data_IF_708880692932
#
_entry.id   IF_708880692932
#
_cell.length_a   1.000
_cell.length_b   1.000
_cell.length_c   1.000
_cell.angle_alpha   90.00
_cell.angle_beta   90.00
_cell.angle_gamma   90.00
#
_symmetry.space_group_name_H-M   'P 1'
#
loop_
_entity.id
_entity.type
_entity.pdbx_description
1 polymer ?
#
# COMPACT_ATOMS: atom_id res chain seq x y z
N UNK A 1 -2.13 9.23 -21.38
CA UNK A 1 -3.78 9.52 -20.69
C UNK A 1 -4.03 8.76 -18.99
N UNK A 2 -3.79 7.19 -19.07
CA UNK A 2 -3.48 6.90 -17.72
C UNK A 2 -2.59 7.08 -16.62
N UNK A 3 -1.22 7.25 -16.63
CA UNK A 3 -0.10 7.50 -16.12
C UNK A 3 -0.50 8.68 -15.82
N UNK A 4 -0.86 9.87 -16.77
CA UNK A 4 -0.84 11.00 -16.16
C UNK A 4 -2.71 11.26 -15.53
N UNK A 5 -3.39 10.74 -15.42
CA UNK A 5 -4.37 11.02 -14.41
C UNK A 5 -4.14 10.05 -12.80
N UNK A 6 -3.53 8.97 -12.97
CA UNK A 6 -2.43 8.30 -11.90
C UNK A 6 -1.94 9.41 -11.30
N UNK A 7 -1.01 10.12 -11.85
CA UNK A 7 -0.33 11.20 -11.61
C UNK A 7 -1.12 12.61 -10.54
N UNK A 8 -1.57 13.03 -11.37
CA UNK A 8 -2.66 13.98 -10.80
C UNK A 8 -3.58 13.68 -9.81
N UNK A 9 -4.05 12.35 -9.33
CA UNK A 9 -4.61 11.72 -8.06
C UNK A 9 -3.87 11.53 -7.01
N UNK A 10 -2.39 11.51 -7.26
CA UNK A 10 -1.33 10.73 -6.60
C UNK A 10 -1.13 12.70 -6.01
N UNK A 11 -0.71 13.67 -6.61
CA UNK A 11 -0.46 15.17 -6.26
C UNK A 11 -1.48 16.09 -5.68
N UNK A 12 -2.78 15.33 -6.14
CA UNK A 12 -4.35 15.68 -5.05
C UNK A 12 -3.97 15.42 -4.04
N UNK A 13 -4.20 13.94 -3.48
CA UNK A 13 -4.21 13.69 -2.43
C UNK A 13 -2.63 13.77 -1.53
N UNK A 14 -1.52 13.98 -1.71
CA UNK A 14 -0.04 14.50 -0.77
C UNK A 14 -0.78 15.99 -0.58
N UNK A 15 -1.48 16.89 -1.16
CA UNK A 15 -1.85 18.16 -0.74
C UNK A 15 -2.78 18.43 0.10
N UNK A 16 -3.51 16.99 0.03
CA UNK A 16 -4.90 16.82 0.69
C UNK A 16 -4.67 16.32 2.28
N UNK A 17 -3.78 15.25 2.55
CA UNK A 17 -3.23 14.38 3.39
C UNK A 17 -2.06 14.84 3.36
N UNK A 18 -1.14 16.06 3.92
CA UNK A 18 -0.13 16.60 4.37
C UNK A 18 0.96 15.24 5.39
N UNK A 19 -0.68 14.82 6.32
CA UNK A 19 0.52 13.71 7.35
C UNK A 19 1.31 12.24 6.76
N UNK A 20 0.27 11.87 5.69
CA UNK A 20 0.86 10.69 5.38
C UNK A 20 1.56 11.25 4.12
N UNK A 21 1.16 12.26 2.86
CA UNK A 21 1.90 12.57 1.76
C UNK A 21 2.14 10.88 0.86
N UNK A 22 2.61 11.42 -0.34
CA UNK A 22 3.10 10.47 -1.30
C UNK A 22 4.44 9.45 -0.77
N UNK A 23 4.08 7.95 -0.53
CA UNK A 23 5.33 7.11 -0.40
C UNK A 23 5.34 6.10 -1.27
N UNK A 24 6.62 6.00 -1.87
CA UNK A 24 6.89 4.81 -2.84
C UNK A 24 6.12 3.75 -2.42
N UNK A 25 4.92 3.23 -3.96
CA UNK A 25 4.30 1.83 -3.73
C UNK A 25 2.78 2.30 -3.61
N UNK A 26 2.27 3.76 -3.52
CA UNK A 26 0.90 4.02 -3.14
C UNK A 26 0.80 4.14 -5.04
N UNK A 27 1.63 4.40 -5.28
CA UNK A 27 0.98 4.16 -6.98
C UNK A 27 0.95 2.85 -7.51
N UNK A 28 1.34 1.89 -6.33
CA UNK A 28 1.28 -0.02 -6.87
C UNK A 28 -0.49 -0.04 -6.44
N UNK A 29 -0.74 0.65 -5.25
CA UNK A 29 -1.91 0.51 -4.95
C UNK A 29 -3.90 1.18 -6.02
N UNK A 30 -3.03 2.53 -6.17
CA UNK A 30 -3.54 3.49 -7.24
C UNK A 30 -4.04 2.66 -8.50
N UNK A 31 -3.06 2.73 -8.67
CA UNK A 31 -3.31 1.58 -10.65
C UNK A 31 -4.49 0.86 -10.89
N UNK A 32 -4.54 -0.41 -9.77
CA UNK A 32 -5.57 -1.44 -10.08
C UNK A 32 -6.64 -0.82 -9.90
N UNK A 33 -7.34 0.14 -8.87
CA UNK A 33 -8.50 1.10 -8.54
C UNK A 33 -8.58 1.54 -10.06
N UNK A 34 -7.76 2.48 -10.22
CA UNK A 34 -8.27 3.30 -11.72
C UNK A 34 -8.18 2.18 -13.06
N UNK A 35 -7.47 1.21 -12.95
CA UNK A 35 -7.70 0.53 -13.94
C UNK A 35 -9.65 -0.76 -14.37
N UNK A 36 -9.62 -0.89 -13.25
CA UNK A 36 -11.13 -1.46 -12.66
C UNK A 36 -12.11 -0.33 -13.27
N UNK A 37 -12.30 0.83 -12.63
CA UNK A 37 -13.25 2.33 -13.06
C UNK A 37 -13.02 2.45 -14.17
N UNK A 38 -12.03 3.08 -14.82
CA UNK A 38 -11.47 3.19 -16.14
C UNK A 38 -12.20 2.42 -17.75
N UNK A 39 -11.81 1.01 -16.73
CA UNK A 39 -13.10 0.08 -18.39
C UNK A 39 -14.06 -0.32 -17.51
N UNK A 40 -15.04 0.31 -16.80
CA UNK A 40 -16.54 0.06 -16.86
C UNK A 40 -16.78 0.05 -18.04
N UNK A 41 -18.12 -1.03 -18.31
CA UNK A 41 -18.55 -1.03 -19.16
C UNK A 41 -19.76 -0.20 -19.53
N UNK A 42 -20.35 0.53 -18.40
CA UNK A 42 -21.02 1.99 -18.61
C UNK A 42 -19.78 3.72 -18.96
N UNK A 43 -20.51 4.06 -19.73
CA UNK A 43 -19.51 4.57 -20.50
C UNK A 43 -19.72 6.39 -19.31
N UNK A 44 -20.68 6.34 -18.49
CA UNK A 44 -20.58 7.25 -17.87
C UNK A 44 -20.33 7.44 -16.73
N UNK A 45 -19.62 5.86 -16.08
CA UNK A 45 -19.08 5.40 -14.76
C UNK A 45 -17.77 5.97 -15.22
N UNK A 46 -17.38 5.29 -16.34
CA UNK A 46 -15.75 5.70 -17.09
C UNK A 46 -15.03 6.91 -17.31
N UNK A 47 -16.10 7.49 -17.62
CA UNK A 47 -16.16 9.11 -17.17
C UNK A 47 -15.41 10.04 -16.37
N UNK A 48 -15.99 9.29 -15.33
CA UNK A 48 -15.96 9.62 -13.69
C UNK A 48 -15.09 8.97 -12.76
N UNK A 49 -14.61 8.11 -13.82
CA UNK A 49 -13.18 7.03 -13.27
C UNK A 49 -11.79 8.05 -12.32
N UNK A 50 -11.31 8.91 -12.62
CA UNK A 50 -10.10 9.57 -11.70
C UNK A 50 -10.77 9.92 -10.82
N UNK A 51 -12.36 10.70 -10.10
CA UNK A 51 -13.00 11.38 -9.26
C UNK A 51 -13.53 10.43 -8.24
N UNK A 52 -13.93 8.96 -8.69
CA UNK A 52 -14.27 8.39 -8.16
C UNK A 52 -13.06 6.96 -7.49
N UNK A 53 -11.81 7.24 -8.18
CA UNK A 53 -10.83 6.52 -8.18
C UNK A 53 -9.97 7.22 -6.70
N UNK A 54 -9.65 8.71 -6.87
CA UNK A 54 -9.64 9.23 -6.12
C UNK A 54 -10.48 9.08 -4.87
N UNK A 55 -11.54 8.42 -4.50
CA UNK A 55 -12.25 8.63 -3.74
C UNK A 55 -11.90 7.28 -2.74
N UNK A 56 -12.17 6.34 -3.54
CA UNK A 56 -11.89 5.08 -3.20
C UNK A 56 -10.51 4.73 -2.95
N UNK A 57 -9.15 5.49 -3.23
CA UNK A 57 -7.92 5.01 -2.98
C UNK A 57 -7.97 5.83 -1.26
N UNK A 58 -8.78 7.18 -1.21
CA UNK A 58 -8.59 7.96 0.02
C UNK A 58 -9.14 6.98 1.05
N UNK A 59 -10.52 6.63 0.46
CA UNK A 59 -10.98 5.69 2.14
C UNK A 59 -10.17 4.09 2.25
N UNK A 60 -9.38 3.66 1.14
CA UNK A 60 -8.65 2.39 1.26
C UNK A 60 -7.20 3.04 2.33
N UNK A 61 -6.55 3.98 1.64
CA UNK A 61 -5.68 4.07 2.85
C UNK A 61 -5.49 4.90 3.55
N UNK A 62 -6.67 5.51 4.12
CA UNK A 62 -7.33 5.63 5.72
C UNK A 62 -7.41 4.73 6.33
N UNK A 63 -7.60 3.27 6.21
CA UNK A 63 -7.68 2.01 6.62
C UNK A 63 -6.44 1.47 7.04
N UNK A 64 -5.23 1.93 6.19
CA UNK A 64 -4.34 1.68 6.27
C UNK A 64 -2.92 2.66 6.72
N UNK A 65 -3.40 3.88 6.85
CA UNK A 65 -2.74 4.61 7.18
C UNK A 65 -1.15 4.14 8.09
N UNK A 66 -1.57 3.62 9.17
CA UNK A 66 -0.66 3.23 9.76
C UNK A 66 0.42 2.38 9.23
N UNK A 67 0.31 1.70 8.39
CA UNK A 67 1.53 0.58 7.58
C UNK A 67 2.19 1.17 6.29
N UNK A 68 1.65 3.07 6.11
CA UNK A 68 2.45 3.94 5.13
C UNK A 68 3.20 4.92 5.80
N UNK A 69 2.94 4.88 6.79
CA UNK A 69 3.82 6.57 7.27
C UNK A 69 4.73 5.86 8.03
N UNK A 70 5.84 6.90 7.60
CA UNK A 70 6.93 6.58 7.30
C UNK A 70 7.75 6.78 8.94
N UNK A 71 7.10 7.55 10.42
CA UNK A 71 7.36 7.59 11.48
C UNK A 71 6.99 6.51 12.02
N UNK A 72 5.65 5.73 11.91
CA UNK A 72 5.26 4.43 12.54
C UNK A 72 6.17 3.28 12.46
N UNK A 73 6.81 3.14 11.03
CA UNK A 73 8.01 1.82 11.05
C UNK A 73 8.63 1.52 11.99
N UNK A 74 8.90 2.35 12.74
CA UNK A 74 9.42 1.65 14.37
C UNK A 74 8.61 1.81 15.36
N UNK A 75 7.33 1.65 14.62
CA UNK A 75 6.39 1.74 15.59
C UNK A 75 5.50 0.11 16.33
N UNK A 76 4.78 0.23 17.56
CA UNK A 76 4.17 -1.08 17.37
C UNK A 76 2.90 -1.23 16.51
N UNK A 77 2.36 -0.23 15.64
CA UNK A 77 1.74 -0.84 14.44
C UNK A 77 2.04 -0.74 12.92
N UNK A 78 3.21 -0.38 13.27
CA UNK A 78 3.70 -0.24 11.51
C UNK A 78 4.25 -2.00 10.68
N UNK A 79 4.87 -1.65 9.61
CA UNK A 79 5.04 -3.09 8.97
C UNK A 79 5.71 -3.66 9.51
N UNK A 80 6.85 -3.27 10.27
CA UNK A 80 7.69 -4.04 11.50
C UNK A 80 6.41 -5.31 12.32
N UNK A 81 5.53 -4.81 12.86
CA UNK A 81 4.40 -5.49 13.55
C UNK A 81 3.59 -6.73 12.44
N UNK A 82 3.28 -6.53 11.24
CA UNK A 82 2.88 -7.40 10.39
C UNK A 82 4.06 -8.46 10.39
N UNK A 83 5.49 -7.88 10.05
CA UNK A 83 6.36 -8.56 9.67
C UNK A 83 6.87 -10.08 10.67
N UNK A 84 6.50 -8.98 11.54
CA UNK A 84 6.32 -10.02 13.03
C UNK A 84 5.32 -10.71 13.40
N UNK A 85 3.80 -10.33 13.28
CA UNK A 85 2.97 -11.52 13.18
C UNK A 85 2.71 -12.59 11.99
N UNK A 86 4.34 -12.04 11.13
CA UNK A 86 4.02 -13.43 10.12
C UNK A 86 5.42 -14.32 10.28
N UNK A 87 6.30 -13.61 11.21
CA UNK A 87 7.24 -14.95 11.54
C UNK A 87 6.57 -15.37 12.58
N UNK A 88 5.83 -15.00 12.98
CA UNK A 88 5.23 -15.83 14.45
C UNK A 88 4.09 -17.09 13.94
N UNK A 89 3.48 -16.58 12.59
CA UNK A 89 2.49 -17.50 12.08
C UNK A 89 3.45 -18.51 11.19
N UNK A 90 4.60 -18.35 10.56
CA UNK A 90 5.60 -19.30 9.58
C UNK A 90 6.09 -20.07 11.23
N UNK A 91 6.81 -19.79 12.31
CA UNK A 91 7.26 -20.11 13.11
C UNK A 91 5.87 -21.77 13.90
N UNK A 92 4.94 -20.78 13.57
CA UNK A 92 3.36 -22.33 14.25
C UNK A 92 3.67 -23.25 13.53
N UNK A 93 3.90 -22.87 12.10
CA UNK A 93 3.09 -24.03 10.91
C UNK A 93 4.25 -24.27 10.27
N UNK A 94 5.50 -24.03 10.41
CA UNK A 94 6.56 -24.88 9.45
C UNK A 94 7.85 -23.94 9.89
N UNK A 95 8.36 -24.43 11.32
CA UNK A 95 9.16 -24.16 12.12
C UNK A 95 10.64 -24.32 12.27
N UNK A 96 10.64 -25.54 10.32
CA UNK A 96 11.86 -25.51 10.29
C UNK A 96 12.16 -24.54 9.18
N UNK A 97 11.57 -23.79 7.80
CA UNK A 97 11.64 -22.99 7.14
C UNK A 97 11.53 -21.89 8.23
N UNK A 98 11.31 -21.74 9.34
CA UNK A 98 11.22 -20.25 10.05
C UNK A 98 12.64 -20.28 10.54
N UNK A 99 13.56 -21.05 11.24
CA UNK A 99 14.32 -21.48 11.73
C UNK A 99 15.82 -21.16 10.29
N UNK A 100 15.37 -21.92 9.60
CA UNK A 100 16.28 -21.65 7.87
C UNK A 100 16.31 -20.02 7.58
N UNK A 101 15.01 -19.06 7.20
CA UNK A 101 15.17 -18.34 7.23
C UNK A 101 15.80 -16.87 8.25
N UNK A 102 15.77 -17.42 9.62
CA UNK A 102 16.17 -16.59 10.86
C UNK A 102 17.53 -16.62 10.40
N UNK A 103 18.40 -18.07 10.27
CA UNK A 103 19.69 -18.08 9.57
C UNK A 103 20.15 -17.26 8.64
N UNK A 104 19.50 -17.46 7.26
CA UNK A 104 19.52 -16.97 6.17
C UNK A 104 19.63 -15.00 6.20
N UNK A 105 18.49 -14.47 6.71
CA UNK A 105 18.62 -13.14 6.98
C UNK A 105 19.27 -12.62 7.49
N UNK A 106 19.88 -13.24 9.30
CA UNK A 106 21.22 -12.45 10.01
C UNK A 106 22.09 -12.19 9.15
N UNK A 107 22.36 -13.11 7.95
CA UNK A 107 23.49 -12.86 6.86
C UNK A 107 23.54 -12.29 6.15
N UNK A 108 22.23 -11.51 5.61
CA UNK A 108 21.84 -10.77 4.39
C UNK A 108 21.20 -9.49 5.00
N UNK A 109 21.97 -8.40 5.11
CA UNK A 109 21.51 -6.93 5.34
C UNK A 109 20.46 -6.90 4.37
N UNK A 110 18.62 -7.05 4.73
CA UNK A 110 17.27 -6.79 3.89
C UNK A 110 17.03 -5.48 5.33
N UNK A 111 17.58 -4.28 5.76
CA UNK A 111 17.18 -3.75 6.24
C UNK A 111 17.92 -2.24 6.49
#
# INVERSE_FOLDING_TARGET
PFQESLRRILIIFSRLYPSVRYVQGLNEVLAPLFYVLKNDLDTSNSTSAEADTFFCFVELISGFKNNYCKHLDNSRVGIRSILSKLSQLLKKHDEELWRHMEVITKVGHIY
#
